data_IF_736189634505
#
_entry.id   IF_736189634505
#
_cell.length_a   1.000
_cell.length_b   1.000
_cell.length_c   1.000
_cell.angle_alpha   90.00
_cell.angle_beta   90.00
_cell.angle_gamma   90.00
#
_symmetry.space_group_name_H-M   'P 1'
#
loop_
_entity.id
_entity.type
_entity.pdbx_description
1 polymer ?
#
# COMPACT_ATOMS: atom_id res chain seq x y z
N UNK A 1 8.18 6.60 25.49
CA UNK A 1 7.84 6.20 24.40
C UNK A 1 8.77 6.31 23.09
N UNK A 2 8.85 5.46 22.33
CA UNK A 2 9.87 5.90 21.25
C UNK A 2 9.71 6.91 19.91
N UNK A 3 10.34 7.93 20.27
CA UNK A 3 10.25 8.79 19.40
C UNK A 3 9.89 8.34 17.73
N UNK A 4 8.71 8.82 16.89
CA UNK A 4 7.95 8.46 15.68
C UNK A 4 8.66 9.44 14.90
N UNK A 5 10.18 9.75 14.49
CA UNK A 5 10.39 10.48 13.41
C UNK A 5 11.10 10.02 12.02
N UNK A 6 10.69 8.44 12.39
CA UNK A 6 11.08 8.02 10.47
C UNK A 6 9.78 8.48 9.65
N UNK A 7 9.84 8.32 8.05
CA UNK A 7 9.09 8.54 7.20
C UNK A 7 8.41 7.07 7.31
N UNK A 8 7.02 6.81 6.88
CA UNK A 8 6.04 5.43 6.77
C UNK A 8 6.41 4.81 5.36
N UNK A 9 6.78 3.32 5.80
CA UNK A 9 6.72 2.64 4.76
C UNK A 9 5.89 1.94 3.74
N UNK A 10 6.07 2.18 2.94
CA UNK A 10 4.92 1.79 1.95
C UNK A 10 3.99 0.93 2.46
N UNK A 11 4.60 -0.70 2.95
CA UNK A 11 3.66 -1.06 4.06
C UNK A 11 2.68 -0.29 4.16
N UNK A 12 3.21 0.17 5.57
CA UNK A 12 2.27 1.07 6.36
C UNK A 12 1.48 1.76 5.95
N UNK A 13 1.67 2.19 4.61
CA UNK A 13 0.26 3.19 4.19
C UNK A 13 -0.38 2.52 3.19
N UNK A 14 -0.43 1.64 2.78
CA UNK A 14 -1.28 0.16 2.44
C UNK A 14 -1.50 -0.06 3.68
N UNK A 15 -1.68 -0.48 4.93
CA UNK A 15 -2.08 -0.60 5.87
C UNK A 15 -3.02 -0.34 6.20
N UNK A 16 -2.99 1.13 6.48
CA UNK A 16 -3.34 2.57 6.85
C UNK A 16 -4.79 2.32 5.57
N UNK A 17 -4.75 2.29 4.23
CA UNK A 17 -5.40 2.45 3.35
C UNK A 17 -6.50 1.12 3.50
N UNK A 18 -5.71 0.28 3.86
CA UNK A 18 -7.04 -1.06 3.89
C UNK A 18 -7.52 -1.05 5.36
N UNK A 19 -7.37 0.01 6.35
CA UNK A 19 -7.69 0.35 7.49
C UNK A 19 -9.04 1.73 6.84
N UNK A 20 -8.88 1.90 6.22
CA UNK A 20 -9.99 3.63 5.60
C UNK A 20 -9.39 4.54 6.06
N UNK A 21 -8.12 4.62 6.50
CA UNK A 21 -7.14 6.13 6.89
C UNK A 21 -6.67 6.42 5.68
N UNK A 22 -7.02 7.14 4.80
CA UNK A 22 -6.33 8.11 3.67
C UNK A 22 -6.65 9.64 3.70
N UNK A 23 -5.67 10.33 2.65
CA UNK A 23 -5.90 11.67 2.90
C UNK A 23 -6.97 12.25 2.21
N UNK A 24 -7.63 12.90 2.92
CA UNK A 24 -9.27 13.29 2.22
C UNK A 24 -9.26 14.65 3.39
N UNK A 25 -9.37 16.09 2.39
CA UNK A 25 -10.40 17.33 2.37
C UNK A 25 -11.53 17.50 2.19
N UNK A 26 -12.17 17.99 3.21
CA UNK A 26 -13.15 18.01 2.57
C UNK A 26 -13.35 19.48 1.56
N UNK A 27 -12.73 20.15 1.95
CA UNK A 27 -12.69 21.58 1.35
C UNK A 27 -11.93 21.23 0.01
N UNK A 28 -11.63 20.56 -0.53
CA UNK A 28 -11.23 19.71 -1.63
C UNK A 28 -12.76 19.57 -2.87
N UNK A 29 -13.50 18.55 -2.21
CA UNK A 29 -14.71 18.35 -2.53
C UNK A 29 -15.70 19.50 -2.73
N UNK A 30 -15.79 20.03 -1.73
CA UNK A 30 -16.94 21.60 -2.03
C UNK A 30 -16.35 22.09 -3.14
N UNK A 31 -14.81 22.60 -3.49
CA UNK A 31 -14.37 23.45 -4.68
C UNK A 31 -14.54 22.60 -6.08
N UNK A 32 -14.57 21.24 -5.98
CA UNK A 32 -14.80 20.93 -7.26
C UNK A 32 -16.29 20.75 -7.38
N UNK A 33 -17.10 20.84 -6.76
CA UNK A 33 -18.45 21.23 -6.71
C UNK A 33 -18.28 22.17 -7.48
N UNK A 34 -18.36 23.42 -6.67
CA UNK A 34 -18.50 24.51 -6.60
C UNK A 34 -18.01 25.03 -8.07
N UNK A 35 -16.71 25.27 -8.38
CA UNK A 35 -15.78 25.18 -9.73
C UNK A 35 -16.92 24.93 -10.87
N UNK A 36 -16.65 22.93 -10.60
CA UNK A 36 -17.71 22.30 -11.63
C UNK A 36 -19.55 23.33 -12.10
N UNK A 37 -19.79 23.15 -10.93
CA UNK A 37 -21.21 24.40 -11.09
C UNK A 37 -21.41 25.61 -11.48
N UNK A 38 -20.50 26.15 -11.01
CA UNK A 38 -19.85 27.78 -11.38
C UNK A 38 -19.37 27.51 -13.22
N UNK A 39 -19.02 26.46 -13.58
CA UNK A 39 -17.97 26.21 -14.75
C UNK A 39 -19.19 25.75 -15.81
N UNK A 40 -20.76 25.14 -15.23
CA UNK A 40 -21.78 24.30 -15.63
C UNK A 40 -22.85 25.66 -15.79
N UNK A 41 -22.84 26.66 -15.02
CA UNK A 41 -23.95 27.76 -15.26
C UNK A 41 -23.08 28.90 -15.94
N UNK A 42 -21.35 28.78 -16.72
CA UNK A 42 -21.22 29.88 -17.21
C UNK A 42 -21.37 29.53 -18.52
N UNK A 43 -21.65 27.84 -18.99
CA UNK A 43 -21.70 27.40 -20.48
C UNK A 43 -23.31 27.20 -20.56
N UNK A 44 -23.83 26.65 -19.54
CA UNK A 44 -25.62 25.97 -19.43
C UNK A 44 -26.26 27.38 -19.46
N UNK A 45 -26.02 28.64 -18.73
CA UNK A 45 -26.83 29.68 -18.39
C UNK A 45 -27.65 30.10 -18.95
N UNK A 46 -27.53 30.25 -20.58
CA UNK A 46 -28.25 31.16 -21.16
C UNK A 46 -29.53 29.82 -21.69
N UNK A 47 -29.31 28.28 -21.94
CA UNK A 47 -29.97 27.68 -21.52
C UNK A 47 -30.89 27.59 -20.75
N UNK A 48 -30.75 27.61 -19.77
CA UNK A 48 -30.98 27.50 -18.54
C UNK A 48 -32.31 28.57 -18.22
N UNK A 49 -31.72 30.15 -18.62
CA UNK A 49 -32.41 31.22 -18.86
C UNK A 49 -33.39 31.13 -19.57
N UNK A 50 -33.24 30.69 -20.77
CA UNK A 50 -34.10 30.26 -22.03
C UNK A 50 -35.97 29.90 -21.33
N UNK A 51 -35.13 28.42 -20.87
CA UNK A 51 -36.26 27.52 -19.87
C UNK A 51 -36.88 27.73 -18.96
N UNK A 52 -36.98 29.20 -17.94
CA UNK A 52 -37.15 29.75 -17.19
C UNK A 52 -38.23 30.94 -17.94
N UNK A 53 -37.39 31.06 -19.43
CA UNK A 53 -38.40 32.55 -19.62
C UNK A 53 -39.34 31.87 -20.40
N UNK A 54 -39.26 30.80 -21.29
CA UNK A 54 -40.47 29.79 -21.98
C UNK A 54 -41.19 29.65 -20.98
N UNK A 55 -41.22 28.59 -19.60
CA UNK A 55 -42.19 29.19 -18.73
C UNK A 55 -42.78 30.08 -17.78
N UNK A 56 -42.13 31.22 -17.87
CA UNK A 56 -43.08 32.29 -17.27
C UNK A 56 -43.64 32.83 -18.10
N UNK A 57 -43.53 33.01 -19.66
CA UNK A 57 -44.50 32.72 -20.24
C UNK A 57 -45.32 32.46 -20.68
N UNK A 58 -44.97 30.97 -20.41
CA UNK A 58 -46.52 30.20 -20.78
C UNK A 58 -47.17 30.57 -19.64
N UNK A 59 -46.76 30.63 -18.50
CA UNK A 59 -48.02 31.07 -17.20
C UNK A 59 -48.92 31.87 -17.16
N UNK A 60 -47.95 32.65 -17.79
CA UNK A 60 -48.45 34.54 -17.62
C UNK A 60 -49.54 34.59 -18.92
N UNK A 61 -49.37 33.49 -20.19
CA UNK A 61 -50.21 33.70 -21.51
C UNK A 61 -51.30 32.91 -20.72
N UNK A 62 -51.28 31.88 -19.86
CA UNK A 62 -52.63 30.92 -19.70
C UNK A 62 -53.71 31.96 -18.77
N UNK A 63 -53.15 32.34 -17.84
CA UNK A 63 -53.25 33.20 -16.93
C UNK A 63 -54.26 34.67 -17.77
N UNK A 64 -53.93 34.80 -19.08
CA UNK A 64 -54.56 35.62 -20.20
C UNK A 64 -56.08 35.47 -20.60
N UNK A 65 -55.90 34.20 -20.64
CA UNK A 65 -57.20 33.46 -21.40
C UNK A 65 -58.57 33.56 -21.08
N UNK A 66 -59.79 33.05 -21.47
CA UNK A 66 -60.59 32.73 -21.50
C UNK A 66 -61.07 30.76 -21.11
N UNK A 67 -61.39 30.14 -19.77
CA UNK A 67 -60.78 29.40 -19.51
C UNK A 67 -59.54 28.88 -19.09
N UNK A 68 -59.20 29.84 -17.85
CA UNK A 68 -57.85 29.15 -17.60
C UNK A 68 -57.52 27.66 -16.60
N UNK A 69 -58.66 27.08 -16.37
CA UNK A 69 -58.27 25.66 -16.11
C UNK A 69 -57.74 24.95 -16.87
N UNK A 70 -58.04 24.57 -18.36
CA UNK A 70 -57.32 23.76 -18.82
C UNK A 70 -55.63 23.86 -19.52
N UNK A 71 -55.70 25.25 -19.27
CA UNK A 71 -54.84 25.30 -20.03
C UNK A 71 -53.42 25.91 -18.93
N UNK A 72 -54.11 25.76 -17.75
CA UNK A 72 -53.56 26.01 -16.37
C UNK A 72 -52.88 24.64 -15.90
N UNK A 73 -53.65 23.73 -16.46
CA UNK A 73 -53.22 22.22 -16.23
C UNK A 73 -51.71 21.40 -17.11
N UNK A 74 -51.97 22.33 -18.30
CA UNK A 74 -50.67 22.17 -19.59
C UNK A 74 -49.11 22.89 -18.94
N UNK A 75 -49.87 24.18 -18.40
CA UNK A 75 -49.04 24.95 -17.86
C UNK A 75 -47.99 24.13 -16.25
N UNK A 76 -48.98 23.90 -16.00
CA UNK A 76 -48.33 22.88 -14.30
C UNK A 76 -47.64 21.69 -14.86
N UNK A 77 -48.05 21.15 -15.97
CA UNK A 77 -47.74 19.81 -16.09
C UNK A 77 -45.67 20.09 -16.92
N UNK A 78 -45.99 20.93 -17.40
CA UNK A 78 -44.79 21.21 -18.11
C UNK A 78 -43.66 21.86 -17.28
N UNK A 79 -44.35 22.95 -15.95
CA UNK A 79 -43.18 23.63 -15.11
C UNK A 79 -42.91 22.01 -14.30
N UNK A 80 -43.89 21.11 -14.07
CA UNK A 80 -43.29 20.14 -13.44
C UNK A 80 -42.22 19.06 -13.83
N UNK A 81 -42.32 19.21 -15.19
CA UNK A 81 -42.02 18.20 -15.93
C UNK A 81 -39.94 18.68 -16.13
N UNK A 82 -40.10 20.45 -16.13
CA UNK A 82 -39.28 21.25 -16.71
C UNK A 82 -38.49 21.56 -14.89
N UNK A 83 -38.91 21.19 -13.82
CA UNK A 83 -38.24 21.12 -12.84
C UNK A 83 -37.83 19.84 -12.29
N UNK A 84 -38.60 18.70 -12.49
CA UNK A 84 -37.95 17.32 -12.41
C UNK A 84 -36.74 16.87 -13.20
N UNK A 85 -36.60 17.68 -14.55
CA UNK A 85 -35.85 17.08 -15.81
C UNK A 85 -34.04 18.28 -15.41
N UNK A 86 -34.99 19.49 -14.90
CA UNK A 86 -33.66 20.46 -14.44
C UNK A 86 -32.72 19.93 -13.25
N UNK A 87 -33.93 19.97 -12.38
CA UNK A 87 -33.57 19.60 -10.99
C UNK A 87 -32.71 18.68 -11.04
N UNK A 88 -32.89 17.24 -11.63
CA UNK A 88 -32.36 15.90 -11.65
C UNK A 88 -30.99 16.00 -12.72
N UNK A 89 -31.16 16.88 -13.58
CA UNK A 89 -29.82 16.96 -14.23
C UNK A 89 -28.86 18.00 -13.27
N UNK A 90 -29.46 18.90 -12.17
CA UNK A 90 -28.31 19.71 -11.64
C UNK A 90 -28.10 18.68 -10.17
N UNK A 91 -28.88 17.84 -9.70
CA UNK A 91 -28.49 17.09 -8.78
C UNK A 91 -27.13 15.93 -9.42
N UNK A 92 -27.93 15.75 -10.28
CA UNK A 92 -27.09 14.37 -11.43
C UNK A 92 -25.43 14.89 -11.15
N UNK A 93 -25.68 16.37 -11.55
CA UNK A 93 -24.01 16.83 -11.95
C UNK A 93 -23.67 17.05 -10.66
N UNK A 94 -24.10 17.46 -9.70
CA UNK A 94 -23.78 17.96 -8.50
C UNK A 94 -23.24 16.28 -7.73
N UNK A 95 -24.00 15.38 -7.71
CA UNK A 95 -23.32 13.75 -7.17
C UNK A 95 -22.32 13.31 -8.12
N UNK A 96 -21.94 13.53 -9.32
CA UNK A 96 -20.78 13.25 -10.33
C UNK A 96 -19.73 14.09 -9.87
N UNK A 97 -19.91 15.53 -9.91
CA UNK A 97 -18.93 16.20 -9.35
C UNK A 97 -18.69 15.92 -7.77
N UNK A 98 -19.14 15.55 -7.14
CA UNK A 98 -18.97 15.19 -5.32
C UNK A 98 -18.33 13.72 -5.70
N UNK A 99 -19.00 12.60 -6.46
CA UNK A 99 -18.23 11.69 -6.44
C UNK A 99 -16.73 11.67 -7.22
N UNK A 100 -16.80 12.54 -8.31
CA UNK A 100 -15.48 12.61 -8.91
C UNK A 100 -14.33 13.59 -7.92
N UNK A 101 -14.63 14.26 -7.05
CA UNK A 101 -14.04 15.15 -5.99
C UNK A 101 -13.33 14.22 -5.16
N UNK A 102 -14.11 13.50 -4.61
CA UNK A 102 -14.49 12.26 -3.33
C UNK A 102 -12.85 10.81 -4.25
N UNK A 103 -13.13 10.58 -4.99
CA UNK A 103 -12.12 9.75 -5.95
C UNK A 103 -10.93 10.03 -6.44
N UNK A 104 -11.21 11.54 -6.78
CA UNK A 104 -9.88 11.96 -7.42
C UNK A 104 -8.65 12.14 -6.07
N UNK A 105 -9.30 12.35 -4.89
CA UNK A 105 -8.43 13.07 -3.39
C UNK A 105 -7.48 11.37 -2.90
N UNK A 106 -9.10 10.44 -3.01
CA UNK A 106 -8.64 8.90 -2.26
C UNK A 106 -8.55 7.79 -3.49
N UNK A 107 -8.55 7.84 -4.79
CA UNK A 107 -9.21 6.57 -5.59
C UNK A 107 -10.13 5.91 -5.49
N UNK A 108 -10.15 4.47 -5.48
CA UNK A 108 -11.06 3.50 -5.53
C UNK A 108 -10.81 2.87 -4.06
N UNK A 109 -11.45 3.04 -2.85
CA UNK A 109 -11.02 2.25 -1.66
C UNK A 109 -12.45 1.75 -0.81
N UNK A 110 -12.82 0.50 -0.57
CA UNK A 110 -13.30 -0.22 0.17
C UNK A 110 -12.63 -0.61 1.54
N UNK A 111 -13.42 -0.17 2.34
CA UNK A 111 -12.65 -0.14 4.04
C UNK A 111 -13.79 -1.06 4.92
N UNK A 112 -14.17 -2.39 4.51
CA UNK A 112 -14.66 -3.19 5.24
C UNK A 112 -14.81 -3.02 6.68
N UNK A 113 -13.80 -2.85 7.39
CA UNK A 113 -13.77 -2.62 8.78
C UNK A 113 -14.24 -1.05 9.27
N UNK A 114 -14.49 -0.26 8.33
CA UNK A 114 -15.30 1.02 8.70
C UNK A 114 -16.79 0.78 8.63
N UNK A 115 -17.80 -0.09 8.18
CA UNK A 115 -18.79 -0.55 8.19
C UNK A 115 -19.10 -1.21 9.79
N UNK A 116 -18.17 -1.71 10.31
CA UNK A 116 -19.19 -2.50 11.63
C UNK A 116 -19.68 -1.04 12.59
N UNK A 117 -20.55 -1.43 12.79
CA UNK A 117 -20.94 -0.73 14.07
C UNK A 117 -20.19 -0.56 15.65
N UNK A 118 -19.40 0.39 15.99
CA UNK A 118 -18.50 0.54 16.64
C UNK A 118 -19.36 1.45 18.15
N UNK A 119 -20.08 0.55 18.95
CA UNK A 119 -21.10 1.11 20.21
C UNK A 119 -20.10 2.11 20.64
N UNK A 120 -18.75 2.25 20.55
CA UNK A 120 -17.95 3.30 21.42
C UNK A 120 -18.23 4.72 20.80
N UNK A 121 -18.78 4.88 19.61
CA UNK A 121 -19.26 6.19 19.23
C UNK A 121 -20.40 6.68 19.25
N UNK A 122 -20.88 5.80 19.78
CA UNK A 122 -22.38 6.59 20.94
C UNK A 122 -22.71 6.62 21.97
N UNK A 123 -21.49 6.67 22.83
CA UNK A 123 -21.04 7.58 23.61
C UNK A 123 -21.69 9.07 24.08
N UNK A 124 -22.41 9.91 24.32
CA UNK A 124 -22.61 11.12 24.22
C UNK A 124 -21.53 12.04 25.18
N UNK A 125 -20.61 11.53 25.93
CA UNK A 125 -19.90 11.84 26.76
C UNK A 125 -18.63 12.42 26.25
N UNK A 126 -18.34 10.80 25.71
CA UNK A 126 -17.10 10.97 24.29
C UNK A 126 -17.56 11.93 23.30
N UNK A 127 -18.65 12.41 22.60
CA UNK A 127 -18.75 12.85 21.66
C UNK A 127 -18.89 14.30 21.92
N UNK A 128 -18.75 15.05 23.07
CA UNK A 128 -19.01 16.19 23.73
C UNK A 128 -17.45 16.53 23.47
N UNK A 129 -16.77 15.75 24.58
CA UNK A 129 -15.33 15.99 24.91
C UNK A 129 -14.33 15.78 23.38
N UNK A 130 -14.84 15.22 22.30
CA UNK A 130 -14.63 14.89 20.71
C UNK A 130 -14.88 16.38 20.18
N UNK A 131 -16.17 16.79 20.13
CA UNK A 131 -16.29 18.02 19.91
C UNK A 131 -15.66 19.35 20.91
N UNK A 132 -15.49 19.48 21.59
CA UNK A 132 -14.64 20.41 22.29
C UNK A 132 -13.17 20.20 22.68
N UNK A 133 -12.93 19.55 21.84
CA UNK A 133 -11.24 19.22 21.33
C UNK A 133 -10.37 20.00 20.99
N UNK A 134 -9.13 20.62 21.65
CA UNK A 134 -8.39 21.28 21.17
C UNK A 134 -7.96 21.27 19.42
N UNK A 135 -8.25 20.29 19.13
CA UNK A 135 -8.09 19.84 17.87
C UNK A 135 -8.81 20.65 16.50
N UNK A 136 -10.52 20.49 17.48
CA UNK A 136 -11.66 20.86 16.97
C UNK A 136 -11.68 22.88 17.16
N UNK A 137 -11.30 23.03 18.02
CA UNK A 137 -10.98 24.71 18.14
C UNK A 137 -10.22 24.66 17.51
N UNK A 138 -8.90 24.34 16.83
CA UNK A 138 -8.05 24.51 15.47
C UNK A 138 -8.57 24.72 14.36
N UNK A 139 -9.83 23.61 14.06
CA UNK A 139 -10.02 23.20 13.18
C UNK A 139 -11.19 24.81 12.79
N UNK A 140 -11.95 25.20 13.93
CA UNK A 140 -12.73 25.86 13.80
C UNK A 140 -12.56 27.16 13.83
N UNK A 141 -11.29 27.53 14.47
CA UNK A 141 -10.08 28.68 14.08
C UNK A 141 -9.95 28.86 12.45
N UNK A 142 -9.20 27.86 12.15
CA UNK A 142 -9.35 27.41 10.40
C UNK A 142 -10.40 28.20 9.70
N UNK A 143 -11.46 27.31 9.67
CA UNK A 143 -12.44 27.19 9.46
C UNK A 143 -12.90 29.41 9.31
N UNK A 144 -13.12 29.49 10.30
CA UNK A 144 -13.45 30.92 10.91
C UNK A 144 -12.86 32.25 9.59
N UNK A 145 -11.09 31.80 9.98
CA UNK A 145 -9.79 32.40 9.06
C UNK A 145 -10.68 32.43 7.29
N UNK A 146 -10.60 31.00 6.71
CA UNK A 146 -11.08 31.14 5.91
C UNK A 146 -12.25 31.83 5.21
N UNK A 147 -13.30 31.90 6.00
CA UNK A 147 -14.72 32.18 5.82
C UNK A 147 -14.24 34.19 5.87
N UNK A 148 -13.62 34.69 6.65
CA UNK A 148 -13.48 35.69 6.73
C UNK A 148 -12.61 36.10 5.20
N UNK A 149 -11.89 35.53 5.22
CA UNK A 149 -11.25 35.78 4.43
C UNK A 149 -11.91 35.88 2.74
N UNK A 150 -12.70 35.35 2.58
CA UNK A 150 -13.65 35.10 1.07
C UNK A 150 -13.99 36.01 1.27
N UNK A 151 -15.07 36.20 2.93
CA UNK A 151 -15.72 37.79 2.98
C UNK A 151 -15.59 38.46 2.48
N UNK A 152 -13.79 38.99 2.79
CA UNK A 152 -13.58 40.11 2.46
C UNK A 152 -12.77 40.30 0.79
N UNK A 153 -12.58 38.98 0.50
CA UNK A 153 -12.00 39.14 -0.94
C UNK A 153 -13.62 39.11 -2.09
N UNK A 154 -14.47 38.60 -1.60
CA UNK A 154 -16.19 39.04 -2.06
C UNK A 154 -16.30 40.59 -2.07
N UNK A 155 -16.19 40.96 -0.77
CA UNK A 155 -16.54 42.33 -0.74
C UNK A 155 -15.53 43.57 -1.80
N UNK A 156 -13.95 43.24 -1.62
CA UNK A 156 -13.49 44.12 -2.21
C UNK A 156 -13.80 43.93 -3.94
N UNK A 157 -13.91 42.31 -4.36
CA UNK A 157 -14.56 42.16 -5.73
C UNK A 157 -15.73 42.74 -6.20
N UNK A 158 -16.80 42.88 -5.03
CA UNK A 158 -18.68 43.40 -5.37
C UNK A 158 -18.23 45.16 -5.06
N UNK A 159 -17.22 45.75 -4.99
CA UNK A 159 -16.90 47.26 -4.38
C UNK A 159 -16.36 47.34 -5.45
N UNK A 160 -15.16 46.71 -6.03
CA UNK A 160 -14.77 47.27 -7.09
C UNK A 160 -15.61 47.17 -8.93
N UNK A 161 -16.96 46.35 -8.48
CA UNK A 161 -17.96 46.15 -9.85
C UNK A 161 -19.31 47.32 -9.17
N UNK A 162 -18.64 47.87 -8.46
CA UNK A 162 -20.46 48.63 -7.89
C UNK A 162 -20.71 50.41 -8.60
N UNK A 163 -19.11 50.60 -9.10
CA UNK A 163 -19.80 51.64 -10.49
C UNK A 163 -20.29 51.32 -11.25
N UNK A 164 -20.53 49.78 -11.77
CA UNK A 164 -21.49 49.65 -13.20
C UNK A 164 -22.95 49.16 -13.35
N UNK A 165 -23.20 49.21 -11.94
CA UNK A 165 -24.73 49.25 -11.46
C UNK A 165 -25.23 50.67 -11.36
N UNK A 166 -24.22 51.54 -10.92
CA UNK A 166 -24.77 52.90 -10.65
C UNK A 166 -24.98 53.65 -12.49
N UNK A 167 -24.29 53.63 -13.06
CA UNK A 167 -24.09 53.95 -14.27
C UNK A 167 -25.34 53.03 -15.00
N UNK A 168 -26.12 52.51 -14.68
CA UNK A 168 -27.31 51.09 -15.68
C UNK A 168 -28.52 52.10 -15.51
N UNK A 169 -28.48 53.11 -14.71
CA UNK A 169 -29.66 53.49 -15.06
C UNK A 169 -30.44 54.38 -16.00
N UNK A 170 -29.67 54.21 -17.14
CA UNK A 170 -30.42 54.50 -18.46
C UNK A 170 -30.40 53.21 -19.18
N UNK A 171 -30.03 52.12 -18.92
CA UNK A 171 -30.22 50.86 -19.87
C UNK A 171 -31.74 50.29 -19.95
N UNK A 172 -31.67 49.73 -20.88
CA UNK A 172 -32.61 48.77 -21.06
C UNK A 172 -32.82 47.76 -20.12
N UNK A 173 -34.19 47.32 -20.00
CA UNK A 173 -34.38 46.28 -18.90
C UNK A 173 -34.03 44.66 -18.92
N UNK A 174 -33.66 44.48 -20.63
CA UNK A 174 -32.95 43.43 -20.91
C UNK A 174 -31.46 43.10 -20.54
N UNK A 175 -30.70 44.63 -21.06
CA UNK A 175 -29.17 44.52 -21.03
C UNK A 175 -29.20 45.41 -19.27
N UNK A 176 -30.35 45.51 -18.67
CA UNK A 176 -29.78 45.45 -16.91
C UNK A 176 -29.56 44.08 -16.30
N UNK A 177 -30.24 42.95 -16.98
CA UNK A 177 -30.21 41.49 -16.50
C UNK A 177 -29.05 41.00 -17.40
N UNK A 178 -28.29 41.35 -18.56
CA UNK A 178 -27.00 41.12 -18.98
C UNK A 178 -26.33 41.19 -18.05
N UNK A 179 -25.91 42.15 -17.73
CA UNK A 179 -24.85 43.39 -16.77
C UNK A 179 -25.25 42.23 -15.41
N UNK A 180 -26.10 41.87 -15.04
CA UNK A 180 -26.40 41.29 -13.40
C UNK A 180 -25.89 40.07 -13.95
N UNK A 181 -26.24 39.15 -14.74
CA UNK A 181 -25.85 38.20 -14.70
C UNK A 181 -23.68 37.95 -15.05
N UNK A 182 -24.07 38.93 -15.87
CA UNK A 182 -22.22 39.28 -15.95
C UNK A 182 -21.40 39.69 -14.69
N UNK A 183 -22.33 40.31 -14.08
CA UNK A 183 -21.40 40.66 -12.29
C UNK A 183 -21.48 39.37 -11.59
N UNK A 184 -22.81 38.31 -11.51
CA UNK A 184 -23.04 37.02 -10.73
C UNK A 184 -21.60 36.43 -10.69
N UNK A 185 -21.61 35.86 -12.37
CA UNK A 185 -20.39 34.63 -12.71
C UNK A 185 -19.35 35.56 -12.75
N UNK A 186 -18.88 36.94 -12.70
CA UNK A 186 -17.44 37.33 -12.54
C UNK A 186 -17.48 37.20 -10.95
N UNK A 187 -18.11 37.47 -9.98
CA UNK A 187 -18.25 37.15 -8.70
C UNK A 187 -17.84 35.69 -8.25
N UNK A 188 -18.92 34.82 -8.96
CA UNK A 188 -18.31 33.25 -8.94
C UNK A 188 -17.03 32.96 -9.38
N UNK A 189 -16.94 33.36 -10.35
CA UNK A 189 -15.62 33.23 -10.65
C UNK A 189 -14.38 33.46 -9.70
N UNK A 190 -14.38 34.70 -9.27
CA UNK A 190 -13.53 35.12 -8.50
C UNK A 190 -13.57 34.18 -7.28
N UNK A 191 -14.94 33.73 -6.24
CA UNK A 191 -15.13 33.31 -5.27
C UNK A 191 -14.30 31.34 -5.71
N UNK A 192 -14.94 30.65 -6.96
CA UNK A 192 -13.97 29.57 -7.30
C UNK A 192 -12.35 29.87 -7.51
N UNK A 193 -11.64 30.79 -7.76
CA UNK A 193 -10.52 30.71 -8.05
C UNK A 193 -10.17 30.61 -6.25
N UNK A 194 -10.66 31.68 -5.30
CA UNK A 194 -10.55 31.63 -3.90
C UNK A 194 -10.53 30.25 -3.23
N UNK A 195 -12.10 29.68 -3.05
CA UNK A 195 -12.19 27.98 -3.10
C UNK A 195 -11.02 27.44 -3.93
N UNK A 196 -10.50 27.22 -5.03
CA UNK A 196 -9.64 26.43 -5.50
C UNK A 196 -8.16 26.34 -4.55
N UNK A 197 -7.76 27.65 -4.20
CA UNK A 197 -6.43 28.12 -3.43
C UNK A 197 -6.80 27.57 -1.78
N UNK A 198 -7.87 27.50 -1.03
CA UNK A 198 -7.93 27.24 0.44
C UNK A 198 -7.70 25.82 0.31
N UNK A 199 -8.56 25.29 -1.19
CA UNK A 199 -8.91 23.51 -1.18
C UNK A 199 -7.00 23.30 -1.35
N UNK A 200 -6.45 23.71 -1.76
CA UNK A 200 -5.27 23.28 -2.04
C UNK A 200 -3.98 23.66 -0.96
N UNK A 201 -4.59 24.48 -0.07
CA UNK A 201 -3.73 24.72 1.15
C UNK A 201 -4.31 23.96 1.48
N UNK A 202 -5.75 23.51 2.37
CA UNK A 202 -5.90 22.32 2.98
C UNK A 202 -5.78 20.75 2.99
N UNK A 203 -5.93 20.61 1.57
CA UNK A 203 -4.57 19.45 1.06
C UNK A 203 -3.67 19.34 1.11
N UNK A 204 -2.96 20.16 1.16
CA UNK A 204 -1.08 19.97 1.40
C UNK A 204 -1.03 19.82 3.32
N UNK A 205 -2.18 20.77 3.91
CA UNK A 205 -2.43 20.30 5.53
C UNK A 205 -2.93 18.92 6.00
N UNK A 206 -3.84 18.49 5.52
CA UNK A 206 -4.20 16.95 5.80
C UNK A 206 -3.13 16.29 5.38
N UNK A 207 -2.41 16.50 4.00
CA UNK A 207 -1.40 15.67 4.00
C UNK A 207 -0.22 15.39 4.40
N UNK A 208 0.11 16.42 4.98
CA UNK A 208 1.31 16.95 5.89
C UNK A 208 0.32 16.07 7.56
N UNK A 209 -0.34 16.77 7.85
CA UNK A 209 -1.07 15.52 9.09
C UNK A 209 -0.88 14.31 9.11
N UNK A 210 -1.35 14.07 7.44
CA UNK A 210 -1.62 12.35 7.57
C UNK A 210 -0.30 11.31 7.85
N UNK A 211 0.54 12.42 7.48
CA UNK A 211 1.71 11.53 7.15
C UNK A 211 2.71 11.64 8.51
N UNK A 212 2.45 13.12 9.22
CA UNK A 212 3.12 13.32 10.45
C UNK A 212 2.49 11.95 11.38
N UNK A 213 1.06 11.43 10.86
CA UNK A 213 0.20 10.40 12.01
C UNK A 213 1.17 9.31 11.86
N UNK A 214 1.46 8.91 10.48
CA UNK A 214 1.72 7.39 9.73
C UNK A 214 3.29 7.74 10.33
N UNK A 215 3.87 8.61 10.76
CA UNK A 215 5.29 8.14 11.33
C UNK A 215 6.19 6.90 11.83
N UNK A 216 6.85 6.55 12.09
CA UNK A 216 7.26 5.41 12.77
C UNK A 216 8.46 5.52 13.57
N UNK A 217 8.48 4.64 14.44
CA UNK A 217 9.31 4.89 14.78
C UNK A 217 10.73 4.17 14.58
N UNK A 218 11.72 3.81 15.02
CA UNK A 218 13.19 2.91 14.97
C UNK A 218 12.82 1.42 14.55
N UNK A 219 11.79 1.36 16.08
CA UNK A 219 11.50 -0.06 16.52
C UNK A 219 10.76 -0.50 15.43
N UNK A 220 9.43 -0.12 14.81
CA UNK A 220 8.82 -0.33 13.90
C UNK A 220 8.74 -0.49 12.72
N UNK A 221 10.14 0.39 12.40
CA UNK A 221 10.90 -0.22 11.25
C UNK A 221 11.25 -1.22 10.77
N UNK A 222 12.12 -1.80 12.16
CA UNK A 222 13.08 -2.78 12.50
C UNK A 222 12.01 -3.78 12.72
N UNK A 223 11.11 -3.95 12.89
CA UNK A 223 9.97 -5.14 13.47
C UNK A 223 9.26 -5.20 11.99
N UNK A 224 8.74 -4.30 11.12
CA UNK A 224 8.27 -4.49 10.02
C UNK A 224 9.47 -4.95 8.84
N UNK A 225 10.64 -4.76 9.27
CA UNK A 225 11.49 -5.30 8.35
C UNK A 225 12.03 -7.04 8.56
N UNK A 226 11.51 -7.23 10.14
CA UNK A 226 11.99 -8.78 10.21
C UNK A 226 10.46 -9.21 10.09
N UNK A 227 9.17 -8.99 9.79
CA UNK A 227 8.19 -9.58 9.96
C UNK A 227 8.47 -9.93 7.89
N UNK A 228 8.45 -9.05 7.48
CA UNK A 228 8.61 -9.39 5.69
C UNK A 228 9.93 -9.71 5.03
N UNK A 229 11.15 -9.59 5.64
CA UNK A 229 12.10 -10.58 5.21
C UNK A 229 12.86 -11.66 6.23
N UNK A 230 12.28 -11.90 7.50
CA UNK A 230 12.37 -12.42 8.47
C UNK A 230 13.76 -12.16 9.42
N UNK A 231 13.71 -12.79 10.58
CA UNK A 231 15.02 -12.39 11.68
C UNK A 231 16.54 -13.06 10.81
N UNK A 232 16.97 -12.42 10.44
CA UNK A 232 18.28 -12.65 9.84
C UNK A 232 19.42 -13.79 10.60
N UNK A 233 19.21 -13.79 12.44
CA UNK A 233 19.66 -14.29 12.93
C UNK A 233 19.17 -15.62 12.92
N UNK A 234 18.07 -16.14 12.82
CA UNK A 234 17.37 -17.00 12.66
C UNK A 234 17.93 -17.59 10.91
N UNK A 235 17.75 -17.16 10.07
CA UNK A 235 18.85 -17.44 8.34
C UNK A 235 19.86 -17.71 8.67
N UNK A 236 20.68 -17.31 9.78
CA UNK A 236 22.10 -17.86 10.19
C UNK A 236 21.81 -18.76 10.60
N UNK A 237 21.29 -18.77 12.18
CA UNK A 237 20.94 -20.08 13.25
C UNK A 237 20.67 -21.30 12.24
N UNK A 238 19.80 -21.35 11.05
CA UNK A 238 19.67 -22.25 9.95
C UNK A 238 20.52 -23.04 9.60
N UNK A 239 21.68 -22.04 8.72
CA UNK A 239 22.43 -22.34 8.32
C UNK A 239 23.33 -23.04 8.86
N UNK A 240 23.94 -22.53 10.42
CA UNK A 240 24.41 -23.49 11.23
C UNK A 240 24.86 -24.78 11.91
N UNK A 241 23.24 -24.47 11.72
CA UNK A 241 22.53 -26.35 12.42
C UNK A 241 22.20 -27.16 11.32
N UNK A 242 22.23 -26.35 9.92
CA UNK A 242 22.53 -27.40 8.61
C UNK A 242 24.19 -28.24 8.70
N UNK A 243 24.79 -27.06 9.03
CA UNK A 243 26.10 -27.53 8.66
C UNK A 243 26.63 -28.70 9.89
N UNK A 244 26.18 -28.48 11.15
CA UNK A 244 26.43 -29.10 12.52
C UNK A 244 25.60 -30.80 12.37
N UNK A 245 24.47 -30.92 11.14
CA UNK A 245 24.07 -31.99 10.99
C UNK A 245 24.65 -32.80 10.29
N UNK A 246 25.18 -31.81 9.50
CA UNK A 246 25.93 -33.03 8.02
C UNK A 246 27.66 -33.13 8.65
N UNK A 247 27.95 -32.50 9.44
CA UNK A 247 28.92 -33.02 10.32
C UNK A 247 28.64 -34.41 11.39
N UNK A 248 27.59 -34.32 12.15
CA UNK A 248 27.14 -35.34 12.68
C UNK A 248 27.08 -36.59 12.34
N UNK A 249 26.24 -36.68 10.94
CA UNK A 249 25.88 -37.79 10.24
C UNK A 249 27.67 -38.35 9.59
N UNK A 250 28.57 -37.49 9.46
CA UNK A 250 30.11 -37.76 8.80
C UNK A 250 30.43 -38.67 10.06
N UNK A 251 30.39 -38.09 11.15
CA UNK A 251 31.12 -38.99 12.37
C UNK A 251 30.31 -39.94 12.54
N UNK A 252 29.18 -40.59 12.53
CA UNK A 252 28.53 -41.83 12.45
C UNK A 252 29.24 -42.57 11.19
N UNK A 253 29.27 -42.17 10.55
CA UNK A 253 29.16 -42.89 9.30
C UNK A 253 31.29 -43.06 9.51
N UNK A 254 32.10 -42.52 9.86
CA UNK A 254 33.68 -42.95 10.84
C UNK A 254 33.56 -43.37 11.38
N UNK A 255 32.31 -43.76 12.59
CA UNK A 255 32.50 -44.38 13.26
C UNK A 255 32.05 -46.55 12.77
N UNK A 256 31.34 -46.17 11.73
CA UNK A 256 31.23 -47.54 11.35
C UNK A 256 32.44 -47.88 10.36
N UNK A 257 33.29 -47.02 9.20
CA UNK A 257 34.12 -47.75 8.98
C UNK A 257 35.02 -48.85 9.12
N UNK A 258 35.17 -49.93 8.97
CA UNK A 258 36.75 -50.59 9.01
C UNK A 258 37.75 -50.27 8.56
N UNK A 259 37.84 -49.43 8.04
CA UNK A 259 39.32 -48.34 7.59
C UNK A 259 39.28 -47.60 6.79
N UNK A 260 39.83 -46.59 7.39
CA UNK A 260 40.16 -45.04 6.46
C UNK A 260 41.58 -44.85 5.84
N UNK A 261 41.39 -44.55 4.32
CA UNK A 261 42.41 -44.45 3.58
C UNK A 261 42.55 -42.58 3.16
N UNK A 262 43.69 -42.46 3.13
CA UNK A 262 44.07 -40.93 3.32
C UNK A 262 45.37 -40.75 2.16
N UNK A 263 45.07 -39.33 1.35
CA UNK A 263 45.97 -38.81 0.72
C UNK A 263 46.26 -37.55 0.74
N UNK A 264 46.95 -36.23 0.54
CA UNK A 264 46.98 -35.01 1.10
C UNK A 264 45.97 -34.14 1.08
N UNK A 265 44.73 -34.68 -0.18
CA UNK A 265 43.75 -33.77 -0.38
C UNK A 265 42.72 -34.78 -0.19
N UNK A 266 42.45 -36.05 -0.15
CA UNK A 266 41.38 -36.94 -0.22
C UNK A 266 41.48 -38.12 0.63
N UNK A 267 40.15 -38.31 1.32
CA UNK A 267 39.96 -39.26 2.08
C UNK A 267 38.72 -40.10 1.86
N UNK A 268 38.53 -41.58 2.14
CA UNK A 268 38.29 -42.53 2.04
C UNK A 268 38.05 -43.39 3.12
N UNK A 269 36.14 -43.53 4.03
CA UNK A 269 35.94 -44.82 4.52
C UNK A 269 35.51 -46.05 4.15
N UNK A 270 36.21 -47.10 4.01
CA UNK A 270 35.56 -48.00 3.66
C UNK A 270 34.70 -49.46 4.63
N UNK A 271 33.92 -49.58 4.66
CA UNK A 271 33.11 -50.53 5.33
C UNK A 271 33.18 -51.93 5.07
N UNK A 272 32.98 -52.72 5.73
CA UNK A 272 33.24 -54.20 5.52
C UNK A 272 32.82 -55.25 6.73
N UNK A 273 31.86 -56.11 6.29
CA UNK A 273 31.12 -56.98 7.37
C UNK A 273 31.90 -58.29 7.77
N UNK A 274 32.65 -59.06 7.01
CA UNK A 274 33.28 -59.97 6.78
C UNK A 274 32.66 -60.60 5.86
N UNK A 275 33.35 -62.38 6.00
CA UNK A 275 33.46 -63.38 5.25
C UNK A 275 31.78 -63.35 4.01
N UNK A 276 32.01 -63.17 2.63
CA UNK A 276 31.07 -63.65 1.95
C UNK A 276 30.29 -61.74 1.54
N UNK A 277 30.65 -60.72 2.33
CA UNK A 277 30.74 -59.34 1.85
C UNK A 277 31.85 -58.56 0.53
N UNK A 278 31.37 -57.82 0.67
CA UNK A 278 32.43 -56.83 -0.20
C UNK A 278 32.80 -55.95 0.20
N UNK A 279 33.65 -55.04 0.55
CA UNK A 279 34.09 -53.65 0.52
C UNK A 279 33.23 -53.03 -0.13
N UNK A 280 32.57 -51.75 0.78
CA UNK A 280 31.95 -50.27 0.37
C UNK A 280 32.33 -49.25 0.46
N UNK A 281 32.44 -48.40 0.20
CA UNK A 281 32.92 -47.10 0.31
C UNK A 281 31.49 -46.16 1.04
N UNK A 282 31.90 -45.66 2.31
CA UNK A 282 30.39 -44.90 2.84
C UNK A 282 30.47 -43.94 2.77
N UNK A 283 32.17 -43.37 3.15
CA UNK A 283 32.09 -42.02 3.15
C UNK A 283 33.25 -41.51 1.94
N UNK A 284 33.18 -40.22 1.53
CA UNK A 284 34.43 -39.62 0.82
C UNK A 284 34.78 -38.24 0.93
N UNK A 285 35.72 -38.16 1.25
CA UNK A 285 36.31 -36.50 1.21
C UNK A 285 36.99 -35.86 0.37
N UNK A 286 37.16 -34.25 -0.24
CA UNK A 286 38.03 -33.55 -0.85
C UNK A 286 38.36 -32.27 0.32
N UNK A 287 39.49 -32.06 0.47
CA UNK A 287 39.93 -30.61 0.94
C UNK A 287 39.90 -30.87 2.40
N UNK A 288 38.86 -29.91 3.20
CA UNK A 288 38.47 -29.63 4.21
C UNK A 288 37.79 -30.97 4.66
N UNK A 289 36.93 -31.68 4.14
CA UNK A 289 36.19 -32.84 4.52
C UNK A 289 37.11 -33.73 4.81
N UNK A 290 38.35 -34.08 4.00
CA UNK A 290 39.48 -35.18 4.29
C UNK A 290 39.79 -35.24 5.37
N UNK A 291 40.23 -33.86 5.52
CA UNK A 291 41.53 -33.51 7.11
C UNK A 291 40.55 -33.80 8.32
N UNK A 292 39.47 -33.26 8.35
CA UNK A 292 37.80 -33.49 9.25
C UNK A 292 37.98 -34.95 9.11
N UNK A 293 37.88 -35.56 8.30
CA UNK A 293 37.37 -37.58 8.40
C UNK A 293 38.65 -38.30 8.74
N UNK A 294 40.14 -37.25 8.96
CA UNK A 294 41.58 -38.19 9.98
C UNK A 294 41.36 -37.46 10.91
N UNK A 295 40.59 -36.38 11.61
CA UNK A 295 40.53 -36.22 12.88
C UNK A 295 39.72 -36.74 13.54
N UNK A 296 38.45 -37.06 12.83
CA UNK A 296 37.45 -38.01 13.44
C UNK A 296 38.00 -39.44 13.35
N UNK A 297 38.24 -39.80 12.44
CA UNK A 297 39.40 -41.22 12.68
C UNK A 297 40.14 -41.75 13.69
N UNK A 298 40.73 -40.71 13.72
CA UNK A 298 41.82 -40.36 15.41
C UNK A 298 41.20 -40.43 16.52
N UNK A 299 40.19 -39.72 16.70
CA UNK A 299 38.85 -39.66 17.82
C UNK A 299 38.10 -40.83 18.32
N UNK A 300 38.21 -41.52 17.24
CA UNK A 300 37.06 -42.71 17.24
C UNK A 300 37.70 -43.89 17.61
N UNK A 301 38.90 -44.34 17.32
CA UNK A 301 40.11 -45.03 16.91
C UNK A 301 40.06 -46.46 15.84
N UNK A 302 39.52 -45.10 14.59
CA UNK A 302 39.62 -46.37 13.76
C UNK A 302 40.72 -46.47 12.94
N UNK A 303 41.23 -47.57 12.48
CA UNK A 303 42.39 -47.64 11.42
C UNK A 303 42.60 -47.00 10.54
N UNK A 304 43.37 -46.12 10.32
CA UNK A 304 44.33 -45.16 9.43
C UNK A 304 45.15 -45.25 8.14
N UNK A 305 45.08 -45.36 7.25
CA UNK A 305 46.21 -45.96 6.55
C UNK A 305 46.71 -44.46 5.41
N UNK A 306 48.07 -44.13 6.08
CA UNK A 306 48.06 -42.89 4.44
C UNK A 306 48.69 -43.78 3.15
N UNK A 307 47.88 -44.18 2.13
CA UNK A 307 48.23 -44.44 1.01
C UNK A 307 48.04 -43.49 -0.15
N UNK A 308 48.53 -42.84 -0.75
CA UNK A 308 47.98 -42.02 -1.90
C UNK A 308 47.53 -42.68 -2.98
N UNK A 309 48.48 -43.90 -3.50
CA UNK A 309 47.77 -44.60 -4.64
C UNK A 309 46.55 -45.05 -4.33
N UNK A 310 46.51 -45.61 -3.58
CA UNK A 310 44.90 -46.34 -3.19
C UNK A 310 43.69 -45.45 -3.12
N UNK A 311 44.07 -44.30 -2.45
CA UNK A 311 43.24 -43.39 -2.30
C UNK A 311 42.64 -42.90 -3.34
N UNK A 312 43.96 -42.13 -4.32
CA UNK A 312 43.43 -41.54 -5.25
C UNK A 312 42.17 -42.65 -6.41
N UNK A 313 43.07 -43.94 -6.57
CA UNK A 313 42.57 -45.12 -7.13
C UNK A 313 40.81 -45.17 -7.36
N UNK A 314 40.57 -45.16 -5.66
CA UNK A 314 39.51 -45.01 -5.16
C UNK A 314 38.42 -43.84 -5.39
N UNK A 315 38.70 -42.95 -4.72
CA UNK A 315 37.85 -42.09 -5.24
C UNK A 315 37.70 -41.63 -6.76
N UNK A 316 38.30 -41.99 -7.66
CA UNK A 316 37.78 -41.96 -9.02
C UNK A 316 37.04 -42.89 -9.46
N UNK A 317 37.61 -44.06 -8.98
CA UNK A 317 36.81 -45.52 -9.45
C UNK A 317 35.52 -46.17 -9.02
N UNK A 318 35.34 -45.51 -7.39
CA UNK A 318 34.36 -46.06 -6.98
C UNK A 318 33.55 -45.14 -6.47
N UNK A 319 32.27 -44.85 -6.81
CA UNK A 319 31.67 -44.00 -6.25
C UNK A 319 31.10 -44.00 -4.65
N UNK A 320 30.43 -43.31 -4.26
CA UNK A 320 29.84 -43.19 -2.59
C UNK A 320 28.67 -44.47 -2.66
N UNK A 321 28.70 -45.19 -1.38
CA UNK A 321 27.85 -46.43 -1.47
C UNK A 321 27.85 -47.58 -2.49
N UNK A 322 28.92 -47.64 -2.97
CA UNK A 322 28.93 -48.23 -4.17
C UNK A 322 30.21 -49.64 -3.51
N UNK A 323 30.45 -50.74 -4.03
CA UNK A 323 31.11 -51.55 -3.69
C UNK A 323 32.36 -51.58 -4.41
N UNK A 324 33.87 -52.17 -4.24
CA UNK A 324 34.82 -51.77 -5.18
C UNK A 324 35.07 -52.52 -6.09
N UNK A 325 35.64 -52.60 -7.17
CA UNK A 325 35.83 -53.16 -8.52
C UNK A 325 36.80 -54.41 -8.14
N UNK A 326 36.86 -55.28 -8.75
CA UNK A 326 37.63 -56.54 -8.71
C UNK A 326 39.19 -56.25 -9.18
N UNK A 327 39.36 -55.15 -9.24
CA UNK A 327 40.69 -54.73 -9.86
C UNK A 327 41.26 -54.04 -8.44
N UNK A 328 40.51 -53.76 -7.49
CA UNK A 328 41.18 -52.90 -6.54
C UNK A 328 41.12 -54.23 -5.13
N UNK A 329 40.30 -55.31 -5.09
CA UNK A 329 40.46 -56.49 -4.54
C UNK A 329 41.37 -56.83 -3.67
N UNK A 330 42.80 -56.95 -4.62
CA UNK A 330 44.16 -57.49 -3.49
C UNK A 330 44.37 -56.47 -2.97
N UNK A 331 44.40 -55.28 -3.52
CA UNK A 331 45.12 -54.21 -2.57
C UNK A 331 44.07 -53.56 -1.72
N UNK A 332 42.60 -53.65 -1.84
CA UNK A 332 41.66 -53.53 -0.73
C UNK A 332 42.33 -54.58 0.81
N UNK A 333 41.86 -55.89 0.17
CA UNK A 333 41.87 -57.17 0.88
C UNK A 333 43.30 -57.35 1.85
N UNK A 334 44.45 -56.66 1.46
CA UNK A 334 45.47 -56.41 2.01
C UNK A 334 45.17 -55.58 3.05
N UNK A 335 45.02 -54.31 3.01
CA UNK A 335 44.57 -53.32 3.83
C UNK A 335 43.52 -53.70 5.12
N UNK A 336 42.71 -54.00 4.49
CA UNK A 336 41.63 -54.69 5.39
C UNK A 336 42.01 -55.83 6.28
N UNK A 337 43.43 -56.99 5.54
CA UNK A 337 43.53 -57.83 7.25
C UNK A 337 44.52 -56.74 7.92
N UNK A 338 45.40 -55.58 7.32
CA UNK A 338 46.19 -54.70 8.36
C UNK A 338 45.14 -54.41 9.10
N UNK A 339 44.06 -53.97 9.07
CA UNK A 339 43.21 -52.80 9.65
C UNK A 339 42.25 -53.68 11.36
N UNK A 340 42.50 -55.32 10.35
CA UNK A 340 41.99 -56.12 11.60
C UNK A 340 43.23 -56.70 12.46
N UNK A 341 44.54 -56.57 12.18
CA UNK A 341 45.43 -57.28 12.87
C UNK A 341 46.05 -58.64 12.74
N UNK A 342 45.13 -59.00 11.42
CA UNK A 342 45.92 -60.54 10.74
C UNK A 342 47.20 -60.63 10.08
N UNK A 343 47.98 -59.42 10.27
CA UNK A 343 49.20 -59.66 9.61
C UNK A 343 49.94 -57.81 10.38
N UNK A 344 50.95 -58.59 10.64
CA UNK A 344 51.97 -57.20 11.14
C UNK A 344 52.47 -55.86 10.40
#
# INVERSE_FOLDING_TARGET
>A
MAEKNQKPTPRRLREARKQGQVVRSQDVTSAVVFVGMTSALALGGAWLFEHFYQLFNMAMSAVALHHPGTHMAAAYGAALHAWLSMGLAIMALCGVLGVAGAFAQVGGLIAWSRIRPDLKHLNPGEGLKRMFSMRNLISLAKTGAKTLCLALLLFVAVRGMLQAPLDAGYLEPMQILALTARLVMTVLGWAAVVFAVFAALDYVHEQAEFTKKQRMSIEDVRREYKETEGDPRVAARRRTLAREALFNAMEDRVRAASVILYSPQRAIALWYVGAGSLPRVILRGEGEVAVRMREQAERNLVPTLANTGLTEKIFEQVPLDQYIDRTLFREVAELLQWAQGDRP
#
